data_IF_781873670607
#
_entry.id   IF_781873670607
#
_cell.length_a   1.000
_cell.length_b   1.000
_cell.length_c   1.000
_cell.angle_alpha   90.00
_cell.angle_beta   90.00
_cell.angle_gamma   90.00
#
_symmetry.space_group_name_H-M   'P 1'
#
loop_
_entity.id
_entity.type
_entity.pdbx_description
1 polymer ?
#
# COMPACT_ATOMS: atom_id res chain seq x y z
N UNK A 1 -26.77 -6.67 4.36
CA UNK A 1 -25.58 -7.17 4.77
C UNK A 1 -25.05 -6.59 3.35
N UNK A 2 -25.36 -6.70 2.17
CA UNK A 2 -24.61 -6.03 1.11
C UNK A 2 -23.71 -4.60 1.05
N UNK A 3 -24.81 -3.80 1.60
CA UNK A 3 -24.77 -2.52 1.33
C UNK A 3 -23.39 -1.79 2.49
N UNK A 4 -23.22 -2.54 3.80
CA UNK A 4 -22.50 -2.33 4.28
C UNK A 4 -20.39 -2.81 4.24
N UNK A 5 -20.57 -3.54 3.50
CA UNK A 5 -19.27 -4.12 2.70
C UNK A 5 -19.30 -3.23 1.34
N UNK A 6 -20.03 -3.05 0.51
CA UNK A 6 -19.80 -2.10 -0.01
C UNK A 6 -19.48 -0.44 0.31
N UNK A 7 -20.12 0.10 1.08
CA UNK A 7 -19.64 1.10 2.19
C UNK A 7 -18.34 0.97 2.58
N UNK A 8 -17.63 -0.21 3.07
CA UNK A 8 -16.33 -0.76 3.33
C UNK A 8 -15.23 -0.43 2.44
N UNK A 9 -15.62 -1.48 1.36
CA UNK A 9 -15.19 -1.38 0.20
C UNK A 9 -14.58 0.21 -0.37
N UNK A 10 -15.61 0.60 -0.75
CA UNK A 10 -15.70 2.05 -1.10
C UNK A 10 -14.46 3.03 -0.45
N UNK A 11 -14.64 2.99 1.32
CA UNK A 11 -13.77 3.90 2.18
C UNK A 11 -12.01 3.13 1.38
N UNK A 12 -12.25 2.45 1.67
CA UNK A 12 -11.15 1.45 1.87
C UNK A 12 -10.30 1.55 -0.06
N UNK A 13 -11.61 2.11 -0.93
CA UNK A 13 -10.11 2.17 -2.05
C UNK A 13 -10.06 3.44 -2.05
N UNK A 14 -10.35 4.54 -2.18
CA UNK A 14 -10.50 6.03 -1.36
C UNK A 14 -9.10 6.36 -0.62
N UNK A 15 -8.87 5.63 0.77
CA UNK A 15 -7.99 5.72 1.26
C UNK A 15 -6.95 5.00 0.57
N UNK A 16 -6.79 4.18 -0.54
CA UNK A 16 -5.82 3.17 -1.12
C UNK A 16 -5.30 4.89 -2.11
N UNK A 17 -6.10 4.83 -2.85
CA UNK A 17 -6.27 5.88 -3.46
C UNK A 17 -5.26 7.32 -3.56
N UNK A 18 -5.88 7.95 -2.11
CA UNK A 18 -5.00 8.81 -1.62
C UNK A 18 -3.62 8.55 -1.42
N UNK A 19 -3.10 7.37 -0.38
CA UNK A 19 -2.08 6.94 -0.36
C UNK A 19 -1.08 6.48 -1.85
N UNK A 20 -1.92 6.51 -2.81
CA UNK A 20 -0.93 5.71 -4.01
C UNK A 20 -0.66 7.69 -4.20
N UNK A 21 -1.62 8.62 -4.42
CA UNK A 21 -1.31 9.99 -4.78
C UNK A 21 -0.06 10.28 -4.00
N UNK A 22 -0.07 10.18 -2.92
CA UNK A 22 1.10 10.77 -1.76
C UNK A 22 2.34 9.71 -1.94
N UNK A 23 2.49 8.86 -2.43
CA UNK A 23 3.57 7.96 -2.75
C UNK A 23 4.31 8.40 -4.09
N UNK A 24 3.40 9.55 -5.31
CA UNK A 24 3.85 10.07 -6.45
C UNK A 24 3.19 9.00 -7.75
N UNK A 25 2.16 8.25 -7.32
CA UNK A 25 1.57 7.66 -8.62
C UNK A 25 0.89 8.53 -8.97
N UNK A 26 -0.02 8.52 -10.12
CA UNK A 26 -0.55 9.37 -11.28
C UNK A 26 -2.25 9.23 -10.63
N UNK A 27 -2.91 10.12 -10.10
CA UNK A 27 -4.33 10.00 -9.53
C UNK A 27 -4.73 11.03 -9.33
N UNK A 28 -5.87 10.71 -10.33
CA UNK A 28 -6.65 12.30 -10.69
C UNK A 28 -7.71 12.35 -9.66
N UNK A 29 -7.74 13.71 -8.96
CA UNK A 29 -8.85 14.08 -8.18
C UNK A 29 -10.19 13.54 -8.49
N UNK A 30 -10.83 13.43 -9.23
CA UNK A 30 -12.73 12.97 -9.34
C UNK A 30 -11.66 11.36 -9.38
N UNK A 31 -10.90 10.24 -9.17
CA UNK A 31 -11.30 9.28 -8.54
C UNK A 31 -10.91 9.23 -7.26
N UNK A 32 -10.32 10.12 -6.64
CA UNK A 32 -10.78 10.60 -4.79
C UNK A 32 -11.72 11.00 -4.35
N UNK A 33 -12.30 11.99 -5.09
CA UNK A 33 -13.77 12.44 -4.67
C UNK A 33 -14.86 11.68 -5.36
N UNK A 34 -14.50 10.67 -6.03
CA UNK A 34 -15.54 9.70 -6.95
C UNK A 34 -16.79 9.51 -5.61
N UNK A 35 -18.50 10.03 -5.40
CA UNK A 35 -19.46 9.50 -4.54
C UNK A 35 -19.45 8.34 -4.87
N UNK A 36 -20.05 7.48 -3.42
CA UNK A 36 -20.68 6.10 -3.13
C UNK A 36 -21.14 5.64 -3.77
N UNK A 37 -22.15 6.97 -4.90
CA UNK A 37 -23.75 6.50 -5.97
C UNK A 37 -22.62 6.22 -7.35
N UNK A 38 -21.63 6.88 -7.37
CA UNK A 38 -20.97 7.07 -8.74
C UNK A 38 -19.96 5.31 -8.95
N UNK A 39 -19.55 4.94 -7.50
CA UNK A 39 -18.91 3.60 -7.01
C UNK A 39 -19.97 2.84 -7.40
N UNK A 40 -21.25 3.02 -7.07
CA UNK A 40 -22.43 1.32 -7.21
C UNK A 40 -22.60 1.40 -8.64
N UNK A 41 -22.90 2.69 -9.50
CA UNK A 41 -22.78 2.91 -10.54
C UNK A 41 -21.85 2.19 -11.61
N UNK A 42 -20.75 1.98 -11.34
CA UNK A 42 -19.22 1.44 -11.81
C UNK A 42 -19.04 0.47 -11.76
N UNK A 43 -19.10 -0.14 -10.09
CA UNK A 43 -18.94 -1.63 -10.09
C UNK A 43 -20.35 -2.89 -9.70
N UNK A 44 -21.59 -2.01 -9.27
CA UNK A 44 -22.80 -2.33 -9.26
C UNK A 44 -22.82 -2.84 -7.98
N UNK A 45 -24.41 -3.37 -7.60
CA UNK A 45 -24.71 -3.66 -6.87
C UNK A 45 -23.88 -4.71 -5.91
N UNK A 46 -23.24 -5.68 -6.60
CA UNK A 46 -22.15 -7.39 -6.02
C UNK A 46 -21.25 -6.85 -6.69
N UNK A 47 -20.23 -5.89 -6.00
CA UNK A 47 -19.00 -5.57 -6.06
C UNK A 47 -18.07 -6.82 -5.91
N UNK A 48 -17.42 -7.26 -7.01
CA UNK A 48 -16.42 -8.52 -6.96
C UNK A 48 -15.07 -7.85 -6.57
N UNK A 49 -14.21 -8.32 -5.11
CA UNK A 49 -12.80 -7.89 -5.38
C UNK A 49 -12.40 -7.38 -6.30
N UNK A 50 -12.22 -8.98 -7.21
CA UNK A 50 -11.25 -8.71 -8.01
C UNK A 50 -11.33 -7.60 -9.40
N UNK A 51 -12.88 -7.11 -9.18
CA UNK A 51 -12.88 -5.66 -9.84
C UNK A 51 -12.35 -4.53 -9.29
N UNK A 52 -12.31 -4.32 -8.12
CA UNK A 52 -11.55 -3.36 -7.22
C UNK A 52 -10.29 -3.13 -7.77
N UNK A 53 -9.71 -4.25 -8.67
CA UNK A 53 -8.19 -4.13 -8.72
C UNK A 53 -7.54 -2.67 -9.96
N UNK A 54 -6.43 -2.05 -8.91
CA UNK A 54 -6.31 -0.97 -9.59
C UNK A 54 -4.77 -0.90 -10.31
N UNK A 55 -4.81 -0.27 -11.01
CA UNK A 55 -3.08 -0.29 -11.78
C UNK A 55 -2.86 1.62 -12.23
N UNK A 56 -1.64 1.71 -11.11
CA UNK A 56 -1.25 3.44 -11.57
C UNK A 56 -0.02 3.11 -12.01
N UNK A 57 0.28 4.16 -12.95
CA UNK A 57 1.54 4.74 -13.14
C UNK A 57 2.27 5.87 -12.02
N UNK A 58 3.99 5.98 -11.77
CA UNK A 58 4.30 7.26 -11.56
C UNK A 58 4.47 8.42 -12.25
N UNK A 59 4.16 9.28 -11.57
CA UNK A 59 4.45 10.76 -12.08
C UNK A 59 5.26 10.96 -13.16
N UNK A 60 6.36 11.05 -12.67
CA UNK A 60 7.73 11.53 -12.93
C UNK A 60 9.18 10.87 -13.73
N UNK A 61 8.81 9.77 -14.01
CA UNK A 61 9.86 8.57 -14.66
C UNK A 61 9.67 8.44 -16.21
N UNK A 62 10.03 8.89 -16.72
CA UNK A 62 9.90 8.67 -18.56
C UNK A 62 11.01 7.54 -18.84
N UNK A 63 12.05 7.16 -18.19
CA UNK A 63 13.00 6.29 -18.40
C UNK A 63 12.61 4.76 -18.40
N UNK A 64 11.62 4.86 -17.41
CA UNK A 64 11.11 3.41 -16.95
C UNK A 64 9.51 3.39 -16.68
N UNK A 65 8.47 3.32 -17.88
CA UNK A 65 7.36 3.35 -17.29
C UNK A 65 6.78 1.74 -16.85
N UNK A 66 7.52 1.15 -17.20
CA UNK A 66 6.88 -0.66 -16.65
C UNK A 66 7.54 -0.49 -14.74
N UNK A 67 8.50 0.14 -14.48
CA UNK A 67 9.10 0.12 -13.22
C UNK A 67 8.46 0.81 -12.38
N UNK A 68 7.83 1.69 -12.86
CA UNK A 68 6.83 3.38 -12.69
C UNK A 68 5.06 2.12 -12.14
N UNK A 69 5.00 1.08 -12.70
CA UNK A 69 3.47 0.78 -12.44
C UNK A 69 3.89 0.42 -10.73
N UNK A 70 2.53 0.35 -10.60
CA UNK A 70 1.91 -0.74 -9.19
C UNK A 70 0.70 -1.12 -9.61
N UNK A 71 0.79 -2.17 -8.80
CA UNK A 71 -0.76 -3.33 -9.31
C UNK A 71 -1.23 -3.21 -7.13
N UNK A 72 -2.51 -2.80 -7.46
CA UNK A 72 -3.21 -3.06 -5.85
C UNK A 72 -4.60 -4.72 -6.25
N UNK A 73 -4.22 -5.12 -5.43
CA UNK A 73 -4.98 -6.53 -5.66
C UNK A 73 -5.82 -6.44 -4.57
N UNK A 74 -7.05 -7.25 -4.41
CA UNK A 74 -8.06 -7.29 -3.87
C UNK A 74 -8.59 -8.54 -3.95
N UNK A 75 -7.72 -9.61 -2.95
CA UNK A 75 -8.45 -11.69 -3.15
C UNK A 75 -9.77 -11.11 -2.40
N UNK A 76 -10.68 -12.30 -2.89
CA UNK A 76 -11.86 -12.55 -2.49
C UNK A 76 -11.67 -13.24 -1.46
N UNK A 77 -10.94 -14.46 -1.34
CA UNK A 77 -10.20 -15.41 -0.52
C UNK A 77 -10.31 -14.47 1.06
N UNK A 78 -10.78 -14.89 2.04
CA UNK A 78 -10.54 -14.71 3.69
C UNK A 78 -8.86 -14.73 4.07
N UNK A 79 -8.93 -16.52 3.62
CA UNK A 79 -7.20 -16.29 3.65
C UNK A 79 -6.65 -16.70 2.61
N UNK A 80 -5.97 -15.81 2.43
CA UNK A 80 -4.49 -15.85 1.23
C UNK A 80 -3.80 -16.69 1.59
N UNK A 81 -3.54 -18.16 1.01
CA UNK A 81 -2.29 -18.65 0.96
C UNK A 81 -1.45 -18.69 -0.38
N UNK A 82 -0.40 -19.46 -0.13
CA UNK A 82 0.72 -19.26 -1.41
C UNK A 82 0.56 -19.56 -2.80
N UNK A 83 -0.61 -20.26 -2.44
CA UNK A 83 -1.63 -20.50 -4.53
C UNK A 83 -1.98 -19.04 -4.85
N UNK A 84 -2.16 -18.18 -4.32
CA UNK A 84 -2.72 -17.04 -4.56
C UNK A 84 -1.82 -16.27 -4.61
N UNK A 85 -0.78 -16.06 -3.82
CA UNK A 85 0.24 -14.93 -3.83
C UNK A 85 0.92 -15.48 -4.92
N UNK A 86 1.43 -17.07 -5.76
CA UNK A 86 2.09 -17.35 -7.23
C UNK A 86 1.69 -16.82 -8.05
N UNK A 87 0.12 -17.11 -7.89
CA UNK A 87 -1.13 -16.43 -9.45
C UNK A 87 -0.38 -14.82 -9.55
N UNK A 88 -0.42 -14.43 -8.13
CA UNK A 88 -0.29 -12.60 -8.66
C UNK A 88 0.86 -12.16 -9.15
N UNK A 89 1.88 -13.22 -8.75
CA UNK A 89 3.47 -12.96 -9.24
C UNK A 89 3.75 -13.16 -10.09
N UNK A 90 2.98 -14.55 -11.34
CA UNK A 90 2.51 -14.47 -12.16
C UNK A 90 1.95 -13.61 -13.09
N UNK A 91 1.05 -12.73 -12.55
CA UNK A 91 0.58 -11.49 -13.53
C UNK A 91 1.49 -10.32 -13.39
N UNK A 92 1.99 -10.14 -12.36
CA UNK A 92 3.26 -9.35 -11.96
C UNK A 92 4.24 -9.62 -13.26
N UNK A 93 4.46 -10.63 -13.27
CA UNK A 93 5.84 -11.10 -13.85
C UNK A 93 5.31 -11.26 -15.74
N UNK A 94 4.01 -10.95 -15.96
CA UNK A 94 3.69 -11.14 -17.16
C UNK A 94 3.60 -9.81 -17.39
N UNK A 95 3.29 -8.52 -16.82
CA UNK A 95 3.28 -7.20 -16.99
C UNK A 95 4.72 -6.58 -16.51
N UNK A 96 5.84 -7.46 -16.37
CA UNK A 96 6.47 -6.96 -15.68
C UNK A 96 6.75 -6.01 -14.86
N UNK A 97 5.60 -5.73 -13.74
CA UNK A 97 5.77 -4.87 -12.68
C UNK A 97 6.34 -4.98 -11.56
N UNK A 98 7.15 -4.64 -10.88
CA UNK A 98 8.15 -4.81 -9.75
C UNK A 98 7.32 -4.61 -8.68
N UNK A 99 6.17 -3.57 -8.38
CA UNK A 99 5.99 -3.12 -7.09
C UNK A 99 4.30 -3.64 -7.00
N UNK A 100 3.82 -4.27 -5.99
CA UNK A 100 2.39 -4.55 -5.17
C UNK A 100 2.36 -4.26 -4.19
N UNK A 101 0.87 -3.90 -4.14
CA UNK A 101 -0.09 -3.97 -3.18
C UNK A 101 -1.13 -4.95 -2.69
N UNK A 102 -1.09 -5.77 -1.39
CA UNK A 102 -2.11 -6.60 -1.44
C UNK A 102 -3.13 -5.98 -0.28
N UNK A 103 -4.19 -6.16 -0.08
CA UNK A 103 -5.43 -5.52 0.49
C UNK A 103 -5.92 -6.93 1.10
N UNK A 104 -6.11 -7.23 2.52
CA UNK A 104 -6.55 -8.38 3.11
C UNK A 104 -7.64 -8.05 4.26
N UNK A 105 -8.01 -9.41 4.39
CA UNK A 105 -9.52 -9.24 5.01
C UNK A 105 -8.86 -9.84 6.24
N UNK A 106 -7.88 -10.97 6.28
CA UNK A 106 -7.54 -11.14 7.34
C UNK A 106 -5.86 -11.50 7.12
N UNK A 107 -5.30 -11.66 7.89
CA UNK A 107 -3.66 -12.07 8.01
C UNK A 107 -3.37 -13.42 7.14
N UNK A 108 -1.82 -13.34 6.10
CA UNK A 108 -1.55 -14.32 5.52
C UNK A 108 -1.21 -15.62 6.23
N UNK A 109 -1.39 -16.23 5.60
CA UNK A 109 -0.54 -17.87 6.07
C UNK A 109 0.35 -17.62 6.31
N UNK A 110 1.29 -18.50 7.80
CA UNK A 110 2.81 -18.48 8.23
C UNK A 110 3.32 -18.56 6.31
N UNK A 111 3.33 -19.99 6.15
CA UNK A 111 3.54 -19.79 4.46
C UNK A 111 3.62 -19.22 3.04
N UNK A 112 2.58 -18.39 2.92
CA UNK A 112 2.69 -17.23 2.41
C UNK A 112 3.50 -16.33 2.91
N UNK A 113 3.62 -15.71 3.83
CA UNK A 113 4.45 -14.77 4.85
C UNK A 113 6.00 -14.74 4.45
N UNK A 114 6.68 -15.99 4.53
CA UNK A 114 7.45 -17.06 4.09
C UNK A 114 7.82 -16.67 2.40
N UNK A 115 7.36 -17.27 2.03
CA UNK A 115 7.10 -16.78 0.17
C UNK A 115 7.41 -15.95 0.10
N UNK A 116 6.59 -14.46 0.86
CA UNK A 116 7.06 -13.31 -0.16
C UNK A 116 8.04 -12.62 1.08
N UNK A 117 8.81 -13.49 1.52
CA UNK A 117 10.24 -12.88 2.32
C UNK A 117 11.30 -13.74 0.70
N UNK A 118 11.15 -14.22 0.88
CA UNK A 118 11.62 -14.99 -0.73
C UNK A 118 11.28 -14.38 -1.92
N UNK A 119 10.52 -13.55 -2.13
CA UNK A 119 10.41 -12.73 -3.64
C UNK A 119 11.06 -11.63 -3.10
N UNK A 120 10.67 -10.86 -2.05
CA UNK A 120 11.22 -9.76 -1.93
C UNK A 120 12.36 -9.08 -2.50
N UNK A 121 13.70 -9.76 -2.88
CA UNK A 121 14.99 -9.22 -4.01
C UNK A 121 14.21 -8.82 -5.48
N UNK A 122 13.61 -9.17 -5.68
CA UNK A 122 13.00 -9.05 -7.20
C UNK A 122 11.18 -8.66 -6.66
N UNK A 123 10.43 -8.56 -6.25
CA UNK A 123 9.20 -8.03 -6.12
C UNK A 123 8.64 -7.70 -4.91
N UNK A 124 8.66 -6.41 -4.72
CA UNK A 124 7.99 -5.70 -3.79
C UNK A 124 6.70 -5.39 -3.60
N UNK A 125 6.27 -6.55 -2.55
CA UNK A 125 4.95 -6.90 -2.41
C UNK A 125 4.67 -6.38 -1.47
N UNK A 126 3.79 -5.06 -1.04
CA UNK A 126 3.35 -4.48 0.21
C UNK A 126 2.04 -5.25 1.14
N UNK A 127 1.39 -5.74 2.28
CA UNK A 127 0.26 -6.31 2.55
C UNK A 127 0.02 -5.39 3.67
N UNK A 128 -1.47 -5.24 3.50
CA UNK A 128 -2.04 -4.24 4.37
C UNK A 128 -3.80 -5.11 4.26
N UNK A 129 -3.91 -4.68 5.63
CA UNK A 129 -5.40 -5.60 6.34
C UNK A 129 -6.56 -4.12 5.65
N UNK A 130 -7.42 -4.70 5.17
CA UNK A 130 -8.69 -3.81 5.49
C UNK A 130 -8.98 -2.98 6.16
N UNK A 131 -8.89 -3.85 7.46
CA UNK A 131 -9.20 -2.94 8.42
C UNK A 131 -8.25 -1.67 8.97
N UNK A 132 -7.50 -1.38 8.82
CA UNK A 132 -6.22 -0.71 8.84
C UNK A 132 -6.48 0.64 7.42
N UNK A 133 -6.94 0.00 6.92
CA UNK A 133 -7.48 0.88 4.99
C UNK A 133 -8.93 1.83 5.32
N UNK A 134 -9.36 1.27 6.52
CA UNK A 134 -10.78 2.08 6.88
C UNK A 134 -11.09 4.08 7.00
N UNK A 135 -9.77 4.06 7.56
CA UNK A 135 -9.34 5.20 8.10
C UNK A 135 -7.99 5.72 7.34
N UNK A 136 -7.56 6.81 7.15
CA UNK A 136 -6.37 7.47 6.52
C UNK A 136 -5.83 8.00 7.51
N UNK A 137 -4.93 7.13 8.48
CA UNK A 137 -4.48 7.74 9.54
C UNK A 137 -3.39 9.42 9.21
N UNK A 138 -3.27 9.64 8.70
CA UNK A 138 -2.56 10.97 7.56
C UNK A 138 -3.07 12.02 8.44
N UNK A 139 -4.93 11.71 8.46
CA UNK A 139 -5.70 12.87 8.63
C UNK A 139 -6.33 13.01 9.94
N UNK A 140 -5.57 12.56 11.16
CA UNK A 140 -5.34 12.34 12.26
C UNK A 140 -4.69 13.45 12.54
N UNK A 141 -5.21 14.40 13.42
CA UNK A 141 -4.13 15.82 14.53
C UNK A 141 -3.08 15.10 15.42
N UNK A 142 -3.01 13.66 15.60
CA UNK A 142 -1.92 13.44 16.43
C UNK A 142 -0.79 13.06 15.05
N UNK A 143 -0.65 12.98 14.18
CA UNK A 143 -0.21 12.30 13.51
C UNK A 143 0.59 13.22 12.30
N UNK A 144 1.77 13.90 12.57
CA UNK A 144 2.82 15.18 11.50
C UNK A 144 2.59 14.76 10.42
N UNK A 145 3.11 15.84 9.73
CA UNK A 145 3.39 15.31 8.11
C UNK A 145 4.80 14.53 8.42
N UNK A 146 4.67 13.83 7.49
CA UNK A 146 5.68 13.26 7.23
C UNK A 146 6.88 13.05 5.21
N UNK A 147 7.67 13.70 5.60
CA UNK A 147 8.01 13.98 3.92
C UNK A 147 9.43 12.96 3.90
N UNK A 148 9.43 11.86 2.21
CA UNK A 148 10.38 11.02 2.65
C UNK A 148 11.38 11.99 1.69
N UNK A 149 13.02 12.11 2.38
CA UNK A 149 14.10 12.83 2.11
C UNK A 149 14.34 12.01 0.85
N UNK A 150 15.01 12.84 -0.16
CA UNK A 150 16.02 12.40 -0.98
C UNK A 150 17.39 12.51 -0.56
N UNK A 151 18.17 11.25 -1.32
CA UNK A 151 19.65 11.35 -1.03
C UNK A 151 20.28 12.15 -0.48
N UNK A 152 20.67 12.92 -1.45
CA UNK A 152 21.51 14.43 -1.37
C UNK A 152 20.67 14.53 0.13
N UNK A 153 19.57 15.26 0.31
CA UNK A 153 18.98 16.40 1.34
C UNK A 153 19.30 14.91 2.91
N UNK A 154 19.30 13.69 2.44
CA UNK A 154 19.76 13.03 3.65
C UNK A 154 21.12 12.76 3.73
N UNK A 155 22.47 13.17 3.13
CA UNK A 155 23.63 13.40 3.09
C UNK A 155 23.58 14.72 3.73
N UNK A 156 23.16 15.93 2.96
CA UNK A 156 23.39 17.29 3.92
C UNK A 156 22.83 17.13 5.14
N UNK A 157 21.64 16.44 5.41
CA UNK A 157 21.01 16.43 6.92
C UNK A 157 21.93 15.57 7.92
N UNK A 158 22.80 14.63 7.51
CA UNK A 158 23.95 13.76 8.03
C UNK A 158 24.88 14.79 8.56
N UNK A 159 25.32 15.44 7.40
CA UNK A 159 26.32 16.29 7.54
C UNK A 159 26.57 17.57 8.40
N UNK A 160 25.24 18.29 8.35
CA UNK A 160 24.80 18.83 9.34
C UNK A 160 24.51 19.26 10.69
N UNK A 161 24.49 17.85 11.01
CA UNK A 161 24.16 17.61 12.54
C UNK A 161 24.73 16.73 13.03
N UNK A 162 25.68 16.10 12.23
CA UNK A 162 27.30 15.56 12.56
C UNK A 162 26.79 13.98 13.11
N UNK A 163 25.46 13.44 12.52
CA UNK A 163 25.45 12.42 12.90
C UNK A 163 26.06 10.79 12.27
N UNK A 164 26.50 9.98 12.80
CA UNK A 164 26.87 8.27 12.08
C UNK A 164 25.23 7.90 11.72
N UNK A 165 25.79 6.94 10.97
CA UNK A 165 24.41 6.51 10.07
C UNK A 165 23.91 5.12 11.05
N UNK A 166 24.89 5.30 11.77
CA UNK A 166 24.50 3.81 12.93
C UNK A 166 23.56 4.44 13.99
N UNK A 167 23.20 5.57 14.04
CA UNK A 167 22.29 6.25 14.73
C UNK A 167 20.98 6.26 14.86
N UNK A 168 20.54 6.14 13.65
CA UNK A 168 19.16 6.20 13.27
C UNK A 168 18.25 4.91 13.74
N UNK A 169 19.51 3.77 13.34
CA UNK A 169 18.64 2.21 13.99
C UNK A 169 18.03 2.42 15.25
N UNK A 170 18.95 2.70 16.34
CA UNK A 170 19.00 2.72 17.35
C UNK A 170 17.51 3.64 17.96
N UNK A 171 17.79 4.96 17.40
CA UNK A 171 16.15 5.84 17.73
C UNK A 171 14.82 5.06 17.24
N UNK A 172 14.87 4.15 15.90
CA UNK A 172 13.90 3.46 15.48
C UNK A 172 13.75 2.52 16.37
N UNK A 173 14.97 1.89 17.22
CA UNK A 173 14.38 0.52 18.23
C UNK A 173 14.13 0.96 19.59
N UNK A 174 14.32 2.31 19.41
CA UNK A 174 13.83 2.66 21.06
C UNK A 174 12.28 3.33 21.04
N UNK A 175 12.30 4.15 19.93
CA UNK A 175 10.38 4.18 19.41
C UNK A 175 9.67 3.39 19.60
N UNK A 176 10.23 2.15 19.38
CA UNK A 176 9.54 0.64 19.15
C UNK A 176 9.31 -0.18 20.40
N UNK A 177 10.12 0.13 21.02
CA UNK A 177 10.40 -0.40 22.90
C UNK A 177 8.84 0.69 23.52
N UNK A 178 8.81 2.10 23.61
CA UNK A 178 8.09 2.50 24.11
C UNK A 178 6.82 2.23 24.00
N UNK A 179 6.92 2.06 23.17
CA UNK A 179 4.97 1.46 22.67
C UNK A 179 4.87 0.36 23.24
N UNK A 180 5.34 -0.56 23.54
CA UNK A 180 4.79 -2.01 24.51
C UNK A 180 5.07 -1.66 26.04
N UNK A 181 5.41 -0.54 26.36
CA UNK A 181 5.22 -0.18 27.62
C UNK A 181 4.18 0.58 28.66
N UNK A 182 3.21 0.75 27.54
CA UNK A 182 2.37 1.65 27.67
C UNK A 182 0.57 1.23 26.65
N UNK A 183 0.62 0.09 27.38
CA UNK A 183 -0.51 -1.70 27.38
C UNK A 183 -0.47 -2.04 28.61
#
# INVERSE_FOLDING_TARGET
MGDETIGRLFRIRRTVMQMLRDRGYLVVDFEINMSKLDFLHKFGEGVKREDLLINKSRKNDPTDQVLALIYVFFPNDEKVGMKHIKKYVELMKAESVPRAVLVLQQNLTPFAKSYLQELSPKYHLEVFQEAELLVNIKDHVLVPEHQVLTNEEKKTLLERYTLKETQEEEERNKKRGRKNEEE
#
